data_IF_000809782408
#
_entry.id   IF_000809782408
#
_cell.length_a   1.000
_cell.length_b   1.000
_cell.length_c   1.000
_cell.angle_alpha   90.00
_cell.angle_beta   90.00
_cell.angle_gamma   90.00
#
_symmetry.space_group_name_H-M   'P 1'
#
loop_
_entity.id
_entity.type
_entity.pdbx_description
1 polymer ?
#
# COMPACT_ATOMS: atom_id res chain seq x y z
N UNK A 1 24.69 -11.90 20.46
CA UNK A 1 23.67 -11.40 21.80
C UNK A 1 23.17 -10.02 21.23
N UNK A 2 21.69 -10.32 21.13
CA UNK A 2 21.46 -9.57 19.76
C UNK A 2 19.78 -8.97 19.53
N UNK A 3 18.77 -9.17 20.92
CA UNK A 3 17.81 -8.25 20.82
C UNK A 3 17.15 -8.47 22.16
N UNK A 4 17.67 -8.81 23.27
CA UNK A 4 16.64 -9.06 24.31
C UNK A 4 18.05 -8.08 25.23
N UNK A 5 19.15 -8.06 25.45
CA UNK A 5 19.94 -6.96 25.89
C UNK A 5 19.69 -5.50 25.52
N UNK A 6 19.56 -5.28 23.73
CA UNK A 6 18.92 -3.86 23.65
C UNK A 6 17.76 -3.49 24.13
N UNK A 7 16.67 -4.47 24.36
CA UNK A 7 15.42 -4.67 24.89
C UNK A 7 15.44 -3.77 26.75
N UNK A 8 16.62 -4.60 27.13
CA UNK A 8 16.48 -4.68 28.58
C UNK A 8 17.09 -3.48 28.66
N UNK A 9 18.21 -2.99 28.24
CA UNK A 9 18.52 -1.97 28.07
C UNK A 9 18.13 -0.50 28.11
N UNK A 10 17.46 -0.24 27.07
CA UNK A 10 16.56 0.96 26.90
C UNK A 10 15.55 0.66 28.12
N UNK A 11 14.86 -0.28 28.60
CA UNK A 11 14.04 -0.13 29.57
C UNK A 11 14.31 0.88 30.62
N UNK A 12 15.19 1.62 30.79
CA UNK A 12 15.54 2.21 32.02
C UNK A 12 15.13 3.90 31.36
N UNK A 13 15.34 3.95 29.78
CA UNK A 13 14.67 5.43 29.31
C UNK A 13 13.09 5.20 29.07
N UNK A 14 12.44 3.89 29.08
CA UNK A 14 10.83 4.03 29.45
C UNK A 14 10.55 4.44 30.50
N UNK A 15 11.11 4.05 31.81
CA UNK A 15 11.01 4.63 32.92
C UNK A 15 11.13 5.82 33.67
N UNK A 16 12.02 6.44 32.89
CA UNK A 16 12.55 7.56 32.25
C UNK A 16 11.01 8.69 32.33
N UNK A 17 10.60 7.95 31.39
CA UNK A 17 9.63 8.56 29.83
C UNK A 17 8.37 8.80 31.21
N UNK A 18 8.45 7.64 31.47
CA UNK A 18 6.77 7.36 32.08
C UNK A 18 6.71 8.17 33.35
N UNK A 19 7.87 8.00 34.32
CA UNK A 19 8.12 8.58 35.40
C UNK A 19 8.14 10.48 35.58
N UNK A 20 8.36 10.96 34.14
CA UNK A 20 8.37 13.05 33.86
C UNK A 20 6.75 12.34 32.86
N UNK A 21 5.76 11.41 33.13
CA UNK A 21 4.72 11.49 32.47
C UNK A 21 4.69 11.92 30.99
N UNK A 22 5.78 11.33 30.14
CA UNK A 22 5.25 11.84 29.15
C UNK A 22 4.74 10.50 27.94
N UNK A 23 3.94 10.73 27.12
CA UNK A 23 3.61 9.95 26.65
C UNK A 23 4.40 9.08 25.25
N UNK A 24 4.48 8.15 24.87
CA UNK A 24 5.37 7.47 24.13
C UNK A 24 4.99 6.04 23.45
N UNK A 25 5.43 5.29 22.16
CA UNK A 25 5.81 4.68 22.13
C UNK A 25 6.64 3.76 20.97
N UNK A 26 7.42 3.04 21.85
CA UNK A 26 8.94 2.12 21.04
C UNK A 26 8.42 1.47 20.51
N UNK A 27 9.75 0.97 19.74
CA UNK A 27 9.71 -0.58 19.08
C UNK A 27 11.17 -0.55 18.90
N UNK A 28 12.02 -1.35 19.68
CA UNK A 28 13.33 -1.51 19.52
C UNK A 28 13.89 -0.50 19.45
N UNK A 29 15.13 0.36 19.27
CA UNK A 29 15.83 1.23 19.00
C UNK A 29 14.39 2.79 18.84
N UNK A 30 13.75 2.39 17.80
CA UNK A 30 12.82 3.56 17.03
C UNK A 30 11.33 3.79 18.42
N UNK A 31 11.20 4.91 18.65
CA UNK A 31 10.49 5.46 19.48
C UNK A 31 9.97 6.77 18.67
N UNK A 32 9.00 6.71 19.29
CA UNK A 32 7.63 8.73 19.36
C UNK A 32 7.42 8.86 20.93
N UNK A 33 8.00 10.25 20.82
CA UNK A 33 7.02 10.82 22.11
C UNK A 33 6.36 11.79 21.48
N UNK A 34 5.46 11.64 22.97
CA UNK A 34 4.15 12.23 22.34
C UNK A 34 3.83 13.92 22.74
N UNK A 35 3.40 15.45 22.75
CA UNK A 35 3.29 16.26 23.76
C UNK A 35 2.59 17.05 22.95
N UNK A 36 1.48 18.08 23.86
CA UNK A 36 0.44 18.81 23.45
C UNK A 36 1.46 20.36 22.70
N UNK A 37 2.44 20.29 23.61
CA UNK A 37 2.97 21.66 23.38
C UNK A 37 4.35 21.51 22.60
N UNK A 38 5.08 22.78 21.92
CA UNK A 38 6.04 23.27 21.81
C UNK A 38 7.64 22.91 22.61
N UNK A 39 7.01 23.74 23.97
CA UNK A 39 7.49 23.53 25.28
C UNK A 39 8.09 22.36 25.85
N UNK A 40 6.72 21.32 25.91
CA UNK A 40 6.75 20.36 26.43
C UNK A 40 7.63 19.39 25.72
N UNK A 41 7.63 19.06 24.63
CA UNK A 41 8.49 18.56 23.35
C UNK A 41 10.11 18.68 23.77
N UNK A 42 10.30 20.19 23.96
CA UNK A 42 11.43 20.75 24.27
C UNK A 42 12.15 19.85 25.46
N UNK A 43 11.32 19.98 26.37
CA UNK A 43 11.73 19.27 27.79
C UNK A 43 11.73 17.88 27.70
N UNK A 44 10.86 16.98 26.74
CA UNK A 44 11.11 15.66 26.70
C UNK A 44 12.05 15.30 25.84
N UNK A 45 12.03 16.01 24.95
CA UNK A 45 13.88 16.07 24.00
C UNK A 45 14.73 16.47 24.95
N UNK A 46 15.48 17.09 26.57
CA UNK A 46 16.07 17.58 27.05
C UNK A 46 16.56 16.15 27.98
N UNK A 47 15.23 15.85 28.65
CA UNK A 47 15.46 14.59 29.50
C UNK A 47 15.75 12.95 28.63
N UNK A 48 14.68 12.72 27.24
CA UNK A 48 15.27 11.82 26.63
C UNK A 48 16.95 11.63 26.42
N UNK A 49 17.71 13.19 26.35
CA UNK A 49 19.02 13.03 25.66
C UNK A 49 20.10 12.84 26.89
N UNK A 50 19.23 13.59 28.39
CA UNK A 50 19.91 13.47 29.31
C UNK A 50 19.87 11.71 29.64
N UNK A 51 19.26 10.39 29.94
CA UNK A 51 18.95 9.84 30.15
C UNK A 51 19.72 9.07 28.75
N UNK A 52 19.41 8.79 27.90
CA UNK A 52 20.58 8.66 26.70
C UNK A 52 22.00 8.12 26.91
N UNK A 53 22.26 9.41 27.29
CA UNK A 53 24.27 9.78 27.47
C UNK A 53 24.32 9.36 29.00
N UNK A 54 23.01 9.21 29.84
CA UNK A 54 23.87 7.83 30.95
C UNK A 54 23.88 7.07 30.49
N UNK A 55 22.83 6.45 29.62
CA UNK A 55 23.23 5.20 28.96
C UNK A 55 24.15 5.16 28.18
N UNK A 56 25.11 5.73 28.13
CA UNK A 56 26.46 5.67 26.65
C UNK A 56 26.11 5.75 25.16
N UNK A 57 24.49 6.24 25.22
CA UNK A 57 23.53 6.49 23.76
C UNK A 57 24.05 7.94 23.29
N UNK A 58 23.72 7.87 22.40
CA UNK A 58 23.80 9.61 21.39
C UNK A 58 22.34 9.12 20.71
N UNK A 59 21.54 10.12 20.62
CA UNK A 59 20.94 10.39 19.42
C UNK A 59 21.31 10.41 18.28
N UNK A 60 20.43 9.91 17.24
CA UNK A 60 20.74 9.67 15.61
C UNK A 60 20.35 11.94 14.83
N UNK A 61 20.97 12.76 15.48
CA UNK A 61 20.34 13.88 15.07
C UNK A 61 19.72 14.10 13.81
N UNK A 62 20.60 13.60 12.62
CA UNK A 62 20.20 13.78 11.37
C UNK A 62 18.55 12.95 11.14
N UNK A 63 17.98 11.37 12.23
CA UNK A 63 16.99 11.12 12.13
C UNK A 63 15.81 11.81 13.03
N UNK A 64 16.33 12.20 14.32
CA UNK A 64 15.36 13.03 14.89
C UNK A 64 14.66 14.44 14.31
N UNK A 65 13.47 14.09 14.40
CA UNK A 65 12.82 15.54 13.97
C UNK A 65 11.62 16.22 15.53
N UNK A 66 11.20 16.77 15.08
CA UNK A 66 10.28 17.23 15.32
C UNK A 66 9.25 17.70 14.94
N UNK A 67 8.35 17.03 15.09
CA UNK A 67 7.16 17.12 14.23
C UNK A 67 5.71 17.84 14.67
N UNK A 68 4.98 18.76 13.91
CA UNK A 68 3.26 19.26 14.15
C UNK A 68 3.08 18.21 13.26
N UNK A 69 2.05 17.22 13.80
CA UNK A 69 0.92 15.87 13.71
C UNK A 69 -0.40 16.65 12.49
N UNK A 70 -0.63 18.12 13.14
CA UNK A 70 -1.51 18.70 12.47
C UNK A 70 -1.21 19.43 10.97
N UNK A 71 0.06 19.54 10.90
CA UNK A 71 0.83 20.22 9.26
C UNK A 71 1.45 19.02 9.15
N UNK A 72 2.34 18.50 9.08
CA UNK A 72 4.13 17.58 9.10
C UNK A 72 3.20 15.65 9.19
N UNK A 73 3.59 15.30 7.97
CA UNK A 73 3.81 14.07 7.87
C UNK A 73 5.14 13.67 8.76
N UNK A 74 5.31 12.02 8.98
CA UNK A 74 5.89 11.22 9.56
C UNK A 74 5.86 9.96 9.22
N UNK A 75 7.35 9.67 9.24
CA UNK A 75 7.16 7.63 8.95
C UNK A 75 7.48 7.30 10.38
N UNK A 76 7.17 6.25 10.73
CA UNK A 76 7.29 4.89 12.09
C UNK A 76 7.42 3.66 11.31
N UNK A 77 7.94 2.78 11.35
CA UNK A 77 7.57 1.57 11.45
C UNK A 77 7.44 1.43 9.60
N UNK A 78 7.96 2.37 8.74
CA UNK A 78 8.01 1.44 7.19
C UNK A 78 6.49 2.00 6.87
N UNK A 79 5.90 2.80 7.74
CA UNK A 79 4.87 3.50 7.37
C UNK A 79 4.68 5.32 7.73
N UNK A 80 4.09 5.69 6.99
CA UNK A 80 3.89 7.31 6.41
C UNK A 80 2.96 7.47 7.05
N UNK A 81 2.74 8.34 8.62
CA UNK A 81 1.39 8.89 9.24
C UNK A 81 1.24 9.96 8.55
N UNK A 82 0.19 10.33 8.14
CA UNK A 82 -0.20 11.59 7.57
C UNK A 82 -0.45 12.51 8.07
N UNK A 83 -0.78 13.69 8.04
CA UNK A 83 -1.22 14.70 9.38
C UNK A 83 -2.24 14.53 8.95
N UNK A 84 -3.32 15.05 10.31
CA UNK A 84 -4.41 15.50 10.10
C UNK A 84 -5.00 16.35 8.93
N UNK A 85 -6.35 15.97 8.68
CA UNK A 85 -7.39 17.04 7.38
C UNK A 85 -8.63 16.70 7.86
N UNK A 86 -9.07 17.45 7.05
CA UNK A 86 -10.66 16.98 7.11
C UNK A 86 -11.14 16.56 5.48
N UNK A 87 -12.17 15.84 6.23
CA UNK A 87 -12.70 15.13 4.95
C UNK A 87 -14.02 15.62 4.29
N UNK A 88 -14.24 15.59 3.74
CA UNK A 88 -15.39 15.88 2.59
C UNK A 88 -16.85 16.31 3.13
N UNK A 89 -16.63 15.80 4.82
CA UNK A 89 -17.89 15.97 5.50
C UNK A 89 -17.76 16.46 6.91
N UNK A 90 -16.85 17.31 6.80
CA UNK A 90 -15.86 18.26 7.47
C UNK A 90 -15.67 17.44 9.17
N UNK A 91 -15.26 16.49 8.89
CA UNK A 91 -14.59 15.32 10.05
C UNK A 91 -13.43 15.59 9.74
N UNK A 92 -12.39 15.37 11.56
CA UNK A 92 -11.15 15.15 11.28
C UNK A 92 -10.24 13.91 11.18
N UNK A 93 -9.52 13.07 9.87
CA UNK A 93 -9.24 12.23 9.78
C UNK A 93 -7.75 12.41 9.42
N UNK A 94 -6.96 11.66 9.55
CA UNK A 94 -5.47 11.18 9.25
C UNK A 94 -5.22 9.67 8.24
N UNK A 95 -4.20 9.87 7.94
CA UNK A 95 -4.01 9.00 7.16
C UNK A 95 -2.37 7.47 7.25
N UNK A 96 -2.63 6.49 7.36
CA UNK A 96 -1.21 5.60 7.34
C UNK A 96 -1.48 4.98 6.20
N UNK A 97 -0.31 5.18 5.49
CA UNK A 97 0.01 4.17 4.62
C UNK A 97 1.54 3.68 4.65
N UNK A 98 1.88 3.16 3.67
CA UNK A 98 3.01 1.79 3.39
C UNK A 98 3.90 2.91 2.86
N UNK A 99 5.33 3.30 3.75
CA UNK A 99 6.42 4.44 2.59
C UNK A 99 6.38 4.17 1.00
N UNK A 100 6.97 4.92 0.95
CA UNK A 100 6.94 5.05 -0.70
C UNK A 100 7.96 4.25 -1.28
N UNK A 101 9.06 4.32 -0.07
CA UNK A 101 10.18 2.92 -0.36
C UNK A 101 10.23 1.81 -0.36
N UNK A 102 8.84 1.50 0.38
CA UNK A 102 7.90 -0.01 0.73
C UNK A 102 7.29 -0.44 -0.66
N UNK A 103 6.52 0.65 -1.35
CA UNK A 103 6.39 0.27 -2.79
C UNK A 103 6.97 -0.07 -3.57
N UNK A 104 7.95 1.16 -3.69
CA UNK A 104 9.06 0.89 -4.71
C UNK A 104 9.91 -0.15 -4.45
N UNK A 105 9.88 -1.00 -3.68
CA UNK A 105 10.19 -2.10 -3.16
C UNK A 105 9.55 -3.15 -3.84
N UNK A 106 8.75 -3.18 -3.36
CA UNK A 106 6.99 -4.12 -4.03
C UNK A 106 7.27 -4.28 -5.36
N UNK A 107 7.60 -2.93 -5.98
CA UNK A 107 7.40 -2.38 -7.69
C UNK A 107 8.67 -3.52 -8.43
N UNK A 108 9.99 -3.32 -7.59
CA UNK A 108 11.21 -3.80 -8.02
C UNK A 108 11.06 -5.06 -7.88
N UNK A 109 10.57 -5.68 -6.61
CA UNK A 109 10.29 -7.38 -6.60
C UNK A 109 9.74 -7.71 -7.89
N UNK A 110 8.49 -7.36 -8.13
CA UNK A 110 7.41 -7.81 -9.03
C UNK A 110 8.58 -7.65 -10.25
N UNK A 111 9.58 -6.41 -10.48
CA UNK A 111 9.81 -6.30 -11.71
C UNK A 111 10.91 -7.70 -12.07
N UNK A 112 11.41 -7.65 -10.72
CA UNK A 112 12.68 -8.94 -10.87
C UNK A 112 12.21 -10.38 -11.06
N UNK A 113 11.06 -10.27 -10.53
CA UNK A 113 10.47 -11.47 -10.73
C UNK A 113 9.44 -11.93 -12.04
N UNK A 114 9.76 -10.92 -13.35
CA UNK A 114 8.89 -10.68 -14.34
C UNK A 114 10.05 -10.15 -15.45
N UNK A 115 10.95 -10.80 -15.44
CA UNK A 115 12.00 -10.43 -16.69
C UNK A 115 11.48 -11.36 -18.10
N UNK A 116 11.77 -10.28 -18.95
CA UNK A 116 11.49 -10.29 -20.61
C UNK A 116 12.05 -11.27 -21.26
N UNK A 117 13.12 -11.80 -20.45
CA UNK A 117 14.29 -13.26 -21.20
C UNK A 117 13.66 -14.22 -20.93
N UNK A 118 12.55 -14.90 -19.92
CA UNK A 118 12.33 -16.26 -19.65
C UNK A 118 10.86 -16.52 -20.41
N UNK A 119 10.86 -17.92 -20.67
CA UNK A 119 9.29 -18.63 -21.54
C UNK A 119 9.20 -19.32 -20.29
N UNK A 120 8.18 -19.04 -19.80
CA UNK A 120 7.36 -19.90 -18.74
C UNK A 120 5.35 -20.12 -19.14
N UNK A 121 5.36 -20.70 -18.52
CA UNK A 121 3.68 -20.65 -18.72
C UNK A 121 3.23 -19.69 -17.58
N UNK A 122 1.78 -19.56 -17.99
CA UNK A 122 1.16 -18.45 -17.66
C UNK A 122 1.37 -18.65 -16.05
N UNK A 123 1.01 -20.08 -15.49
CA UNK A 123 0.91 -20.53 -14.27
C UNK A 123 1.89 -20.02 -13.57
N UNK A 124 2.77 -21.00 -14.29
CA UNK A 124 4.09 -20.77 -13.40
C UNK A 124 5.09 -19.08 -13.02
N UNK A 125 4.26 -18.11 -13.67
CA UNK A 125 4.73 -16.84 -13.63
C UNK A 125 3.61 -16.19 -13.08
N UNK A 126 2.90 -16.34 -12.46
CA UNK A 126 1.64 -16.36 -11.52
C UNK A 126 2.64 -16.86 -10.05
N UNK A 127 2.85 -18.01 -10.31
CA UNK A 127 3.31 -18.71 -8.63
C UNK A 127 4.80 -18.00 -8.39
N UNK A 128 5.09 -16.73 -9.47
CA UNK A 128 6.64 -16.61 -8.93
C UNK A 128 6.05 -15.20 -8.25
N UNK A 129 4.91 -14.56 -8.41
CA UNK A 129 4.85 -12.63 -7.72
C UNK A 129 3.53 -13.31 -6.73
N UNK A 130 2.98 -14.11 -6.70
CA UNK A 130 1.63 -14.47 -5.60
C UNK A 130 2.69 -14.19 -4.28
N UNK A 131 4.08 -15.43 -4.00
CA UNK A 131 4.53 -14.79 -2.55
C UNK A 131 4.45 -13.63 -2.76
N UNK A 132 5.32 -12.76 -3.02
CA UNK A 132 5.40 -11.18 -3.02
C UNK A 132 4.11 -10.03 -2.52
N UNK A 133 3.17 -10.56 -3.37
CA UNK A 133 1.86 -10.01 -3.29
C UNK A 133 1.50 -10.38 -1.82
N UNK A 134 1.08 -11.65 -1.59
CA UNK A 134 0.94 -11.91 0.18
C UNK A 134 2.21 -11.53 1.07
N UNK A 135 3.62 -11.67 0.82
CA UNK A 135 4.24 -11.09 2.20
C UNK A 135 4.10 -9.55 2.51
N UNK A 136 3.91 -8.96 1.19
CA UNK A 136 3.73 -7.31 1.38
C UNK A 136 1.87 -6.89 1.42
N UNK A 137 1.08 -7.74 1.21
CA UNK A 137 0.28 -7.41 1.89
C UNK A 137 -0.07 -7.80 3.15
N UNK A 138 0.11 -8.98 3.83
CA UNK A 138 0.08 -8.96 5.16
C UNK A 138 0.73 -7.97 5.98
N UNK A 139 1.69 -7.47 5.50
CA UNK A 139 2.34 -6.28 5.96
C UNK A 139 1.59 -4.74 6.20
N UNK A 140 1.35 -4.61 4.90
CA UNK A 140 0.11 -3.48 5.06
C UNK A 140 -1.17 -3.60 5.43
N UNK A 141 -1.65 -4.65 5.79
CA UNK A 141 -3.18 -4.78 6.76
C UNK A 141 -2.60 -4.97 7.98
N UNK A 142 -1.93 -4.77 8.54
CA UNK A 142 -1.46 -4.37 10.07
C UNK A 142 -2.13 -3.20 10.67
N UNK A 143 -2.81 -2.02 9.62
CA UNK A 143 -2.65 -0.81 9.94
C UNK A 143 -4.29 -0.81 10.16
N UNK A 144 -5.09 -1.98 9.31
CA UNK A 144 -6.48 -1.99 8.98
C UNK A 144 -6.19 -3.06 10.81
N UNK A 145 -5.81 -3.77 11.02
CA UNK A 145 -5.86 -4.59 12.38
C UNK A 145 -5.82 -3.98 13.55
N UNK A 146 -4.36 -2.75 13.64
CA UNK A 146 -4.81 -1.74 14.64
C UNK A 146 -6.07 -0.71 14.77
N UNK A 147 -6.61 -0.65 13.88
CA UNK A 147 -7.79 -0.02 13.59
C UNK A 147 -9.11 -0.72 14.23
N UNK A 148 -9.04 -1.60 14.38
CA UNK A 148 -10.01 -2.63 14.85
C UNK A 148 -9.75 -3.25 16.18
N UNK A 149 -8.80 -2.99 16.50
CA UNK A 149 -8.44 -3.88 17.85
C UNK A 149 -8.76 -2.25 19.15
N UNK A 150 -8.32 -0.85 18.37
CA UNK A 150 -8.94 0.03 19.05
C UNK A 150 -10.47 0.01 19.65
N UNK A 151 -10.97 -0.38 17.76
CA UNK A 151 -12.49 0.14 18.29
C UNK A 151 -12.81 -1.28 19.17
N UNK A 152 -12.56 -2.58 19.12
CA UNK A 152 -12.66 -3.53 20.13
C UNK A 152 -12.29 -2.62 21.81
N UNK A 153 -11.43 -2.04 21.25
CA UNK A 153 -11.06 -1.62 23.01
C UNK A 153 -11.89 -0.14 23.60
N UNK A 154 -13.11 -0.27 22.51
CA UNK A 154 -13.81 0.89 22.54
C UNK A 154 -13.60 2.00 22.17
N UNK A 155 -12.10 2.56 22.01
CA UNK A 155 -11.78 3.86 21.26
C UNK A 155 -11.93 3.81 19.63
N UNK A 156 -12.08 5.13 19.50
CA UNK A 156 -12.64 5.64 18.64
C UNK A 156 -11.23 5.89 17.32
N UNK A 157 -11.35 5.10 16.36
CA UNK A 157 -9.96 5.54 15.36
C UNK A 157 -10.47 6.71 14.37
N UNK A 158 -9.60 7.73 14.49
CA UNK A 158 -9.63 8.68 13.15
C UNK A 158 -8.83 7.91 11.84
N UNK A 159 -8.24 7.39 11.94
CA UNK A 159 -7.20 6.58 10.70
C UNK A 159 -8.43 6.11 9.64
N UNK A 160 -8.09 6.25 8.38
CA UNK A 160 -9.26 6.26 7.02
C UNK A 160 -7.88 5.25 6.20
N UNK A 161 -8.10 4.03 5.24
CA UNK A 161 -7.14 3.11 4.91
C UNK A 161 -7.63 3.38 3.56
N UNK A 162 -8.31 4.18 3.09
CA UNK A 162 -8.54 4.09 1.34
C UNK A 162 -7.68 4.50 0.91
N UNK A 163 -6.44 5.56 1.27
CA UNK A 163 -5.02 5.56 0.36
C UNK A 163 -4.69 4.17 0.06
N UNK A 164 -4.13 3.27 1.02
CA UNK A 164 -3.69 2.32 1.28
C UNK A 164 -4.45 1.36 -0.54
N UNK A 165 -5.95 0.98 0.01
CA UNK A 165 -6.46 0.75 -1.53
C UNK A 165 -6.43 1.12 -2.42
N UNK A 166 -6.26 2.14 -2.91
CA UNK A 166 -5.47 2.86 -3.85
C UNK A 166 -4.70 2.43 -4.37
N UNK A 167 -3.65 2.49 -3.48
CA UNK A 167 -1.93 2.07 -4.06
C UNK A 167 -2.10 0.07 -4.36
N UNK A 168 -3.07 -0.45 -3.36
CA UNK A 168 -2.92 -1.57 -3.97
C UNK A 168 -3.52 -1.82 -5.68
N UNK A 169 -4.94 -0.87 -5.78
CA UNK A 169 -5.34 -1.61 -6.93
C UNK A 169 -4.34 -0.42 -8.04
N UNK A 170 -3.76 0.34 -8.02
CA UNK A 170 -2.93 0.64 -9.03
C UNK A 170 -1.68 -0.20 -8.96
N UNK A 171 -0.88 -0.80 -7.78
CA UNK A 171 -0.04 -2.14 -8.08
C UNK A 171 -1.17 -3.41 -8.80
N UNK A 172 -2.28 -3.70 -8.62
CA UNK A 172 -2.61 -4.86 -9.07
C UNK A 172 -2.20 -4.31 -10.69
N UNK A 173 -2.46 -3.17 -11.37
CA UNK A 173 -2.68 -2.88 -12.85
C UNK A 173 -0.76 -2.84 -12.76
N UNK A 174 -0.38 -2.60 -12.61
CA UNK A 174 1.07 -2.57 -12.38
C UNK A 174 1.94 -4.30 -12.83
N UNK A 175 0.91 -4.96 -12.13
CA UNK A 175 1.60 -6.75 -11.88
C UNK A 175 0.95 -7.15 -12.94
N UNK A 176 -0.65 -7.19 -13.44
CA UNK A 176 -1.06 -7.29 -14.62
C UNK A 176 -0.23 -6.61 -15.87
N UNK A 177 0.17 -5.78 -15.93
CA UNK A 177 1.20 -4.92 -17.07
C UNK A 177 2.19 -6.06 -17.16
N UNK A 178 3.09 -6.19 -16.42
CA UNK A 178 3.94 -6.85 -16.15
C UNK A 178 4.05 -8.46 -16.68
N UNK A 179 3.08 -8.95 -16.34
CA UNK A 179 2.42 -10.02 -16.68
C UNK A 179 2.13 -10.60 -18.23
N UNK A 180 1.46 -9.24 -18.18
CA UNK A 180 0.89 -9.40 -20.06
C UNK A 180 2.41 -9.59 -20.99
N UNK A 181 3.10 -8.52 -20.51
CA UNK A 181 4.81 -8.80 -21.23
C UNK A 181 5.37 -9.44 -21.19
N UNK A 182 5.15 -10.64 -20.00
CA UNK A 182 6.05 -11.45 -19.86
C UNK A 182 5.38 -12.79 -20.37
N UNK A 183 3.99 -12.75 -20.67
CA UNK A 183 3.30 -13.79 -21.50
C UNK A 183 3.62 -14.01 -23.20
N UNK A 184 4.12 -12.33 -23.63
CA UNK A 184 4.31 -12.30 -25.31
C UNK A 184 6.23 -12.91 -25.16
N UNK A 185 6.22 -14.28 -26.19
CA UNK A 185 7.19 -14.93 -26.44
C UNK A 185 8.07 -13.99 -27.44
N UNK A 186 7.74 -12.92 -28.32
CA UNK A 186 8.03 -12.99 -29.73
C UNK A 186 7.83 -11.35 -29.35
N UNK A 187 9.15 -10.46 -29.52
CA UNK A 187 9.37 -9.40 -29.06
C UNK A 187 8.39 -8.49 -28.22
N UNK A 188 8.53 -9.23 -27.05
CA UNK A 188 7.59 -8.46 -25.92
C UNK A 188 8.12 -6.42 -25.62
N UNK A 189 6.87 -6.09 -26.17
CA UNK A 189 6.69 -4.89 -25.88
C UNK A 189 5.54 -4.06 -24.62
N UNK A 190 5.60 -3.14 -24.29
CA UNK A 190 4.28 -2.09 -23.83
C UNK A 190 3.18 -2.05 -24.65
N UNK A 191 3.69 -1.67 -25.94
CA UNK A 191 3.13 -1.82 -27.13
C UNK A 191 1.82 -2.71 -27.40
N UNK A 192 2.72 -3.82 -27.41
CA UNK A 192 1.47 -5.50 -27.41
C UNK A 192 0.84 -5.39 -26.03
N UNK A 193 1.19 -5.51 -24.96
CA UNK A 193 0.43 -5.40 -23.79
C UNK A 193 -0.93 -4.74 -24.01
N UNK A 194 -0.50 -3.77 -24.38
CA UNK A 194 -1.91 -2.75 -24.06
C UNK A 194 -2.89 -3.35 -25.23
N UNK A 195 -2.54 -4.27 -26.68
CA UNK A 195 -3.25 -4.59 -26.89
C UNK A 195 -3.79 -6.19 -26.46
N UNK A 196 -3.77 -6.82 -25.66
CA UNK A 196 -3.45 -7.90 -24.92
C UNK A 196 -4.54 -7.59 -23.70
N UNK A 197 -5.32 -6.29 -23.71
CA UNK A 197 -5.88 -6.49 -21.66
C UNK A 197 -7.06 -6.86 -22.38
N UNK A 198 -7.65 -7.31 -23.57
CA UNK A 198 -9.17 -7.70 -24.05
C UNK A 198 -8.96 -8.92 -23.45
N UNK A 199 -8.06 -9.98 -24.21
CA UNK A 199 -7.53 -11.39 -23.96
C UNK A 199 -7.24 -11.27 -22.19
N UNK A 200 -6.61 -10.51 -21.73
CA UNK A 200 -5.76 -11.05 -20.35
C UNK A 200 -6.55 -9.93 -19.54
N UNK A 201 -7.70 -9.90 -19.61
CA UNK A 201 -8.59 -9.17 -18.69
C UNK A 201 -8.44 -9.68 -17.09
N UNK A 202 -9.40 -8.88 -16.60
CA UNK A 202 -9.14 -9.25 -15.03
C UNK A 202 -9.72 -10.79 -14.42
N UNK A 203 -10.65 -11.30 -15.01
CA UNK A 203 -11.50 -12.68 -14.92
C UNK A 203 -10.41 -13.54 -15.30
N UNK A 204 -9.56 -13.38 -16.34
CA UNK A 204 -8.72 -13.94 -16.83
C UNK A 204 -7.40 -14.36 -15.73
N UNK A 205 -7.18 -13.08 -15.11
CA UNK A 205 -5.96 -13.58 -14.36
C UNK A 205 -6.52 -14.07 -13.13
N UNK A 206 -7.48 -13.81 -12.49
CA UNK A 206 -8.66 -14.55 -11.37
C UNK A 206 -8.35 -15.48 -11.80
N UNK A 207 -9.20 -16.39 -13.09
CA UNK A 207 -9.07 -17.60 -13.67
C UNK A 207 -7.73 -18.46 -13.34
N UNK A 208 -6.49 -17.96 -13.63
CA UNK A 208 -5.32 -18.62 -13.62
C UNK A 208 -4.52 -18.27 -11.75
N UNK A 209 -5.50 -18.14 -10.74
CA UNK A 209 -5.25 -17.77 -9.50
C UNK A 209 -3.99 -16.78 -9.01
N UNK A 210 -3.58 -15.65 -10.33
CA UNK A 210 -3.34 -14.25 -9.68
C UNK A 210 -4.05 -13.92 -8.60
N UNK A 211 -3.61 -13.28 -7.26
CA UNK A 211 -3.98 -12.76 -6.45
C UNK A 211 -3.73 -11.31 -6.72
N UNK A 212 -4.90 -11.15 -6.60
CA UNK A 212 -5.05 -9.25 -6.74
C UNK A 212 -4.65 -8.95 -5.56
N UNK A 213 -3.47 -7.93 -5.28
CA UNK A 213 -3.10 -7.34 -4.23
C UNK A 213 -4.02 -6.50 -3.34
N UNK A 214 -5.17 -6.19 -3.69
CA UNK A 214 -6.26 -5.12 -3.11
C UNK A 214 -7.53 -6.26 -2.74
N UNK A 215 -7.78 -7.33 -3.33
CA UNK A 215 -8.25 -8.10 -2.61
C UNK A 215 -7.61 -9.02 -1.56
N UNK A 216 -6.60 -9.92 -1.68
CA UNK A 216 -5.95 -9.73 -0.42
C UNK A 216 -6.15 -9.07 0.52
N UNK A 217 -5.82 -7.80 0.81
CA UNK A 217 -6.32 -6.59 1.41
C UNK A 217 -7.33 -6.76 2.23
N UNK A 218 -8.61 -6.11 1.14
CA UNK A 218 -10.01 -6.68 1.57
C UNK A 218 -10.53 -7.99 2.17
N UNK A 219 -9.45 -9.11 1.97
CA UNK A 219 -9.97 -10.19 2.41
C UNK A 219 -9.70 -10.30 3.83
N UNK A 220 -8.80 -9.98 4.22
CA UNK A 220 -7.74 -10.25 5.63
C UNK A 220 -8.60 -8.91 6.10
N UNK A 221 -9.12 -7.56 5.36
CA UNK A 221 -9.45 -6.64 6.54
C UNK A 221 -10.92 -6.95 6.95
N UNK A 222 -11.48 -7.67 5.77
CA UNK A 222 -13.64 -7.38 6.11
C UNK A 222 -13.82 -9.11 5.57
N UNK A 223 -12.89 -10.11 5.27
CA UNK A 223 -13.70 -11.30 5.29
C UNK A 223 -14.25 -11.71 3.38
N UNK A 224 -14.06 -10.26 2.67
CA UNK A 224 -14.38 -10.11 1.04
C UNK A 224 -13.53 -11.11 0.56
N UNK A 225 -14.91 -11.82 -0.21
CA UNK A 225 -14.70 -13.11 -1.14
C UNK A 225 -14.10 -12.88 -2.01
N UNK A 226 -13.22 -14.06 -3.32
CA UNK A 226 -12.77 -13.14 -4.37
C UNK A 226 -14.04 -12.95 -5.36
N UNK A 227 -15.12 -13.77 -5.37
CA UNK A 227 -16.04 -13.89 -6.02
C UNK A 227 -16.88 -12.32 -5.89
N UNK A 228 -17.58 -11.66 -5.01
CA UNK A 228 -17.48 -9.98 -4.31
C UNK A 228 -16.55 -9.12 -5.17
N UNK A 229 -14.99 -9.55 -4.82
CA UNK A 229 -14.60 -8.48 -5.58
C UNK A 229 -14.23 -8.36 -7.22
N UNK A 230 -14.60 -9.77 -7.57
CA UNK A 230 -14.34 -9.93 -9.13
C UNK A 230 -15.92 -8.94 -9.38
N UNK A 231 -17.09 -9.14 -8.68
CA UNK A 231 -18.18 -8.63 -9.10
C UNK A 231 -18.15 -7.43 -8.68
N UNK A 232 -17.41 -7.00 -7.92
CA UNK A 232 -17.26 -5.13 -7.72
C UNK A 232 -16.52 -4.70 -8.73
N UNK A 233 -15.17 -5.33 -9.06
CA UNK A 233 -14.38 -4.85 -10.33
C UNK A 233 -15.49 -4.82 -11.69
N UNK A 234 -15.84 -6.19 -11.56
CA UNK A 234 -16.95 -5.96 -13.07
C UNK A 234 -18.11 -4.47 -13.36
N UNK A 235 -18.78 -4.51 -11.88
CA UNK A 235 -19.42 -3.31 -11.61
C UNK A 235 -18.80 -2.15 -12.41
N UNK A 236 -17.94 -1.79 -11.14
CA UNK A 236 -16.49 -0.68 -11.63
C UNK A 236 -16.74 -0.29 -13.23
N UNK A 237 -16.39 -1.91 -14.01
CA UNK A 237 -15.87 -1.22 -15.10
C UNK A 237 -16.88 -1.09 -15.61
N UNK A 238 -18.29 -1.81 -15.75
CA UNK A 238 -19.49 -1.62 -16.79
C UNK A 238 -20.04 -0.34 -16.17
N UNK A 239 -19.85 0.72 -15.25
CA UNK A 239 -20.19 2.16 -14.56
C UNK A 239 -19.31 3.00 -15.31
N UNK A 240 -18.45 2.40 -15.81
CA UNK A 240 -16.97 3.41 -16.37
C UNK A 240 -17.28 3.57 -17.95
N UNK A 241 -18.04 2.13 -18.56
CA UNK A 241 -18.01 2.05 -19.93
C UNK A 241 -19.54 2.58 -20.16
N UNK A 242 -19.91 2.74 -19.21
CA UNK A 242 -22.03 3.72 -19.80
C UNK A 242 -21.48 5.02 -19.65
N UNK A 243 -20.48 5.59 -18.80
CA UNK A 243 -20.37 7.22 -18.62
C UNK A 243 -19.68 7.50 -19.30
N UNK A 244 -18.41 6.64 -19.97
CA UNK A 244 -17.88 7.08 -21.01
C UNK A 244 -18.81 6.88 -22.50
N UNK A 245 -19.16 5.59 -22.73
CA UNK A 245 -20.62 5.78 -24.06
C UNK A 245 -21.35 6.94 -24.03
N UNK A 246 -21.77 7.64 -22.78
CA UNK A 246 -22.63 9.14 -22.77
C UNK A 246 -21.45 9.70 -23.13
N UNK A 247 -20.56 10.10 -23.11
CA UNK A 247 -19.76 10.76 -22.86
C UNK A 247 -19.38 10.88 -24.53
N UNK A 248 -19.17 10.27 -24.96
CA UNK A 248 -18.92 10.08 -26.46
C UNK A 248 -20.69 10.44 -27.35
N UNK A 249 -21.71 9.94 -27.15
CA UNK A 249 -22.46 10.66 -27.50
C UNK A 249 -23.42 12.30 -26.92
N UNK A 250 -22.69 12.73 -25.99
CA UNK A 250 -23.06 14.37 -25.79
C UNK A 250 -22.16 14.88 -26.89
N UNK A 251 -21.12 14.09 -27.54
CA UNK A 251 -19.82 14.39 -28.46
C UNK A 251 -20.51 14.97 -29.81
N UNK A 252 -21.85 13.49 -30.14
CA UNK A 252 -21.90 13.57 -31.42
C UNK A 252 -21.16 12.32 -32.27
N UNK A 253 -19.93 11.62 -31.27
CA UNK A 253 -19.09 10.85 -31.81
C UNK A 253 -19.82 9.12 -31.08
N UNK A 254 -19.63 8.42 -32.13
CA UNK A 254 -20.10 7.10 -31.70
C UNK A 254 -18.77 6.51 -31.23
N UNK A 255 -19.41 5.69 -29.85
CA UNK A 255 -18.04 4.95 -28.11
C UNK A 255 -17.58 4.03 -29.23
N UNK A 256 -18.02 2.92 -30.24
CA UNK A 256 -17.57 2.06 -31.12
C UNK A 256 -17.06 2.65 -32.57
N UNK A 257 -15.71 3.59 -32.85
CA UNK A 257 -15.53 3.63 -33.69
C UNK A 257 -14.84 2.65 -34.45
N UNK A 258 -14.55 2.79 -35.63
CA UNK A 258 -14.18 1.24 -36.99
C UNK A 258 -12.30 1.40 -36.17
N UNK A 259 -11.86 2.21 -35.82
CA UNK A 259 -10.45 1.91 -34.81
C UNK A 259 -10.28 1.02 -33.41
N UNK A 260 -11.62 1.30 -33.12
CA UNK A 260 -11.85 1.12 -31.98
C UNK A 260 -11.77 -0.63 -32.04
N UNK A 261 -13.44 -0.70 -33.12
CA UNK A 261 -13.17 -2.33 -33.20
C UNK A 261 -12.18 -3.00 -33.74
N UNK A 262 -11.33 -2.13 -34.99
CA UNK A 262 -9.98 -2.66 -35.42
C UNK A 262 -9.06 -2.71 -34.11
N UNK A 263 -9.05 -2.58 -33.22
CA UNK A 263 -8.29 -2.87 -32.07
C UNK A 263 -8.65 -3.88 -31.35
N UNK A 264 -9.97 -4.29 -30.88
CA UNK A 264 -10.31 -5.43 -30.72
C UNK A 264 -10.21 -6.56 -31.45
N UNK A 265 -10.31 -6.64 -32.62
CA UNK A 265 -9.99 -7.77 -33.25
C UNK A 265 -8.61 -8.12 -33.77
N UNK A 266 -7.96 -6.86 -34.20
CA UNK A 266 -5.86 -7.10 -33.88
C UNK A 266 -5.93 -7.96 -32.15
N UNK A 267 -6.56 -7.35 -31.45
CA UNK A 267 -6.00 -8.07 -30.25
C UNK A 267 -6.43 -9.61 -30.04
N UNK A 268 -7.80 -10.15 -30.98
CA UNK A 268 -8.32 -11.66 -30.73
C UNK A 268 -7.20 -12.49 -31.82
N UNK A 269 -6.59 -11.69 -32.70
CA UNK A 269 -5.48 -12.14 -34.21
C UNK A 269 -4.47 -12.17 -33.35
N UNK A 270 -3.72 -11.12 -32.58
CA UNK A 270 -2.24 -11.59 -32.84
C UNK A 270 -2.22 -12.72 -31.24
N UNK A 271 -3.23 -13.74 -30.81
CA UNK A 271 -3.36 -14.36 -29.98
C UNK A 271 -3.86 -16.06 -30.40
N UNK A 272 -3.81 -16.29 -31.62
CA UNK A 272 -3.49 -17.45 -32.34
C UNK A 272 -2.32 -17.18 -32.74
#
# INVERSE_FOLDING_TARGET
>A
MSPLLANTYLNELDWELDLNGLRFVRYADDFLIFAKSKEEIQKAIGITKAKLKELGLEIAEGKTKVVNFKKDDFDFLGFTFQHWTMNKKGKPVFFVVPKEESIKDFRLKIKRKTPKKLTLDKVEWVNRVNPIIRGKVNYYVLVIDAIKENTELGQKSHCVTRKIRRMLDSLDGYIRRRLRVAFIHKHPSQIKEYKMRYKWNNEFFIAIKLIPSLWLYLNKAYGQTLEDFAMDKKTKSKRKYELAKLRFQMKGEEYFSSLRLQKMQNAWNASH
#
